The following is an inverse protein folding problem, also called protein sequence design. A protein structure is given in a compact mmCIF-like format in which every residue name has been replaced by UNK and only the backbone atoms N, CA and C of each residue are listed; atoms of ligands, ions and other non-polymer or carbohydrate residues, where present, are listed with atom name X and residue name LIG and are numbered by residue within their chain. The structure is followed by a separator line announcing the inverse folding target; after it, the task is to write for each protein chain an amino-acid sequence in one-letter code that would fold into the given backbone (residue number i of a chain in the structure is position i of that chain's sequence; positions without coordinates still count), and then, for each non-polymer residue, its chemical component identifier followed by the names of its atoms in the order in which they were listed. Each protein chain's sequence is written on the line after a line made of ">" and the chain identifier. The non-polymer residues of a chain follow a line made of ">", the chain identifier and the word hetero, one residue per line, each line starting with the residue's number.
data_IF_158128687606
#
_entry.id   IF_158128687606
#
_cell.length_a   1.000
_cell.length_b   1.000
_cell.length_c   1.000
_cell.angle_alpha   90.00
_cell.angle_beta   90.00
_cell.angle_gamma   90.00
#
_symmetry.space_group_name_H-M   'P 1'
#
loop_
_entity.id
_entity.type
_entity.pdbx_description
1 polymer ?
#
# COMPACT_ATOMS: atom_id res chain seq x y z
N UNK A 1 41.67 34.40 -49.04
CA UNK A 1 42.81 34.34 -48.31
C UNK A 1 42.61 34.87 -46.91
N UNK A 2 42.87 33.94 -45.78
CA UNK A 2 42.68 34.56 -44.47
C UNK A 2 41.27 34.33 -43.85
N UNK A 3 40.44 33.55 -42.80
CA UNK A 3 40.21 33.91 -41.57
C UNK A 3 40.50 32.71 -40.58
N UNK A 4 40.59 32.90 -39.50
CA UNK A 4 41.05 32.12 -38.53
C UNK A 4 40.31 31.59 -37.79
N UNK A 5 41.15 30.03 -37.42
CA UNK A 5 40.40 29.31 -36.20
C UNK A 5 40.55 29.46 -35.15
N UNK A 6 39.16 29.67 -34.29
CA UNK A 6 38.52 30.14 -32.80
C UNK A 6 38.47 29.02 -32.33
N UNK A 7 39.13 28.19 -31.17
CA UNK A 7 38.77 27.07 -30.32
C UNK A 7 38.09 27.86 -29.21
N UNK A 8 37.09 27.26 -28.98
CA UNK A 8 36.31 27.79 -27.69
C UNK A 8 35.74 26.27 -27.29
N UNK A 9 36.70 25.72 -26.00
CA UNK A 9 36.44 25.15 -25.35
C UNK A 9 35.23 24.56 -24.70
N UNK A 10 34.78 23.54 -24.71
CA UNK A 10 33.62 22.88 -24.24
C UNK A 10 33.69 22.41 -22.47
N UNK A 11 33.66 23.07 -21.61
CA UNK A 11 33.59 23.06 -20.26
C UNK A 11 31.89 23.21 -19.71
N UNK A 12 31.55 22.51 -19.61
CA UNK A 12 29.95 22.27 -18.83
C UNK A 12 29.28 21.17 -18.99
N UNK A 13 29.72 19.91 -18.17
CA UNK A 13 29.16 19.06 -18.57
C UNK A 13 29.21 18.20 -16.37
N UNK A 14 29.25 18.64 -15.35
CA UNK A 14 29.86 18.17 -14.08
C UNK A 14 28.86 19.21 -12.94
N UNK A 15 27.20 20.18 -14.10
CA UNK A 15 26.75 21.12 -12.88
C UNK A 15 25.36 20.00 -12.67
N UNK A 16 24.67 18.75 -13.26
CA UNK A 16 23.54 18.48 -13.44
C UNK A 16 23.95 17.42 -12.13
N UNK A 17 24.90 16.79 -11.81
CA UNK A 17 24.91 15.39 -11.27
C UNK A 17 24.87 15.82 -9.70
N UNK A 18 25.81 16.86 -9.17
CA UNK A 18 25.61 17.55 -8.14
C UNK A 18 24.45 18.26 -7.48
N UNK A 19 23.85 18.39 -8.01
CA UNK A 19 22.24 19.36 -7.77
C UNK A 19 21.31 17.75 -7.42
N UNK A 20 21.71 16.89 -8.30
CA UNK A 20 20.92 15.46 -7.71
C UNK A 20 21.32 14.73 -6.24
N UNK A 21 22.43 14.94 -6.19
CA UNK A 21 23.07 14.29 -5.33
C UNK A 21 23.04 15.01 -3.37
N UNK A 22 23.15 16.34 -4.12
CA UNK A 22 22.97 17.33 -2.76
C UNK A 22 20.96 17.22 -2.82
N UNK A 23 20.16 17.22 -3.50
CA UNK A 23 18.77 17.31 -2.93
C UNK A 23 18.58 15.93 -1.71
N UNK A 24 19.41 15.00 -2.60
CA UNK A 24 19.31 13.05 -1.44
C UNK A 24 19.93 13.65 -0.64
N UNK A 25 20.94 14.01 -0.10
CA UNK A 25 21.69 14.05 1.40
C UNK A 25 21.05 15.55 2.25
N UNK A 26 20.04 16.43 1.37
CA UNK A 26 19.54 17.23 2.48
C UNK A 26 18.38 16.67 2.97
N UNK A 27 17.89 15.72 2.51
CA UNK A 27 16.19 15.24 2.63
C UNK A 27 16.72 13.94 4.39
N UNK A 28 18.00 13.80 4.22
CA UNK A 28 18.40 12.79 5.58
C UNK A 28 18.77 13.27 6.84
N UNK A 29 18.56 14.38 6.49
CA UNK A 29 18.58 15.21 8.51
C UNK A 29 17.86 15.90 8.68
N UNK A 30 16.15 15.67 8.10
CA UNK A 30 15.05 16.22 8.88
C UNK A 30 14.15 14.85 9.35
N UNK A 31 14.54 13.50 9.46
CA UNK A 31 13.97 12.50 9.47
C UNK A 31 13.97 12.06 11.34
N UNK A 32 14.86 12.83 12.25
CA UNK A 32 15.33 12.59 13.32
C UNK A 32 14.33 13.62 14.17
N UNK A 33 12.81 13.98 14.30
CA UNK A 33 12.12 14.63 15.47
C UNK A 33 11.06 14.44 14.90
N UNK A 34 10.53 13.42 14.49
CA UNK A 34 8.66 13.50 14.62
C UNK A 34 8.19 11.63 15.23
N UNK A 35 9.08 11.99 16.58
CA UNK A 35 8.21 11.12 17.31
C UNK A 35 7.50 11.72 18.13
N UNK A 36 6.08 12.16 18.08
CA UNK A 36 5.24 12.61 19.08
C UNK A 36 3.86 12.65 18.62
N UNK A 37 3.72 11.59 19.48
CA UNK A 37 2.11 11.64 20.23
C UNK A 37 0.93 11.40 19.01
N UNK A 38 0.83 9.95 18.12
CA UNK A 38 -0.22 9.44 17.82
C UNK A 38 -0.80 9.06 19.38
N UNK A 39 -1.38 9.52 20.16
CA UNK A 39 -1.70 9.22 21.72
C UNK A 39 -1.19 7.97 22.12
N UNK A 40 -1.61 7.15 23.14
CA UNK A 40 -1.68 5.82 23.42
C UNK A 40 -3.31 5.14 23.19
N UNK A 41 -3.33 3.96 22.78
CA UNK A 41 -4.23 2.97 23.04
C UNK A 41 -4.51 2.70 24.23
N UNK A 42 -5.23 1.92 24.93
CA UNK A 42 -5.18 0.47 26.12
C UNK A 42 -4.69 -0.26 25.82
N UNK A 43 -4.25 -1.01 26.56
CA UNK A 43 -2.87 -2.40 27.06
C UNK A 43 -3.68 -3.20 26.38
N UNK A 44 -5.28 -3.42 26.48
CA UNK A 44 -5.83 -4.38 26.05
C UNK A 44 -5.85 -3.91 24.22
N UNK A 45 -6.49 -3.01 23.68
CA UNK A 45 -5.72 -2.41 22.10
C UNK A 45 -4.60 -2.88 21.38
N UNK A 46 -3.72 -2.11 22.32
CA UNK A 46 -2.09 -2.77 21.77
C UNK A 46 -1.92 -3.90 21.97
N UNK A 47 -2.29 -4.92 22.86
CA UNK A 47 -2.10 -6.58 22.97
C UNK A 47 -2.93 -7.42 21.54
N UNK A 48 -4.30 -6.93 21.38
CA UNK A 48 -5.16 -7.20 20.31
C UNK A 48 -4.31 -7.04 18.73
N UNK A 49 -4.31 -5.52 18.45
CA UNK A 49 -3.28 -5.05 17.59
C UNK A 49 -1.78 -6.53 17.30
N UNK A 50 -0.83 -6.38 18.55
CA UNK A 50 0.54 -7.03 18.60
C UNK A 50 -0.10 -8.04 18.03
N UNK A 51 -1.37 -8.66 18.66
CA UNK A 51 -1.63 -10.13 18.39
C UNK A 51 -1.67 -10.70 16.86
N UNK A 52 -2.39 -9.21 16.27
CA UNK A 52 -2.76 -9.48 14.46
C UNK A 52 -1.47 -9.28 13.80
N UNK A 53 -0.71 -8.39 14.22
CA UNK A 53 0.41 -8.45 13.53
C UNK A 53 1.38 -9.30 13.57
N UNK A 54 1.88 -9.89 14.70
CA UNK A 54 2.29 -11.46 14.86
C UNK A 54 2.14 -12.68 13.85
N UNK A 55 -0.10 -12.52 13.22
CA UNK A 55 -0.24 -13.40 12.69
C UNK A 55 0.53 -13.29 10.97
N UNK A 56 0.32 -12.23 10.84
CA UNK A 56 0.47 -11.65 9.15
C UNK A 56 1.62 -11.42 8.85
N UNK A 57 2.98 -11.27 10.15
CA UNK A 57 4.33 -11.22 10.27
C UNK A 57 5.03 -12.65 10.04
N UNK A 58 4.16 -13.89 10.13
CA UNK A 58 4.84 -15.39 9.74
C UNK A 58 5.23 -15.57 8.25
N UNK A 59 6.38 -16.13 7.91
CA UNK A 59 6.90 -16.16 6.73
C UNK A 59 6.40 -17.34 5.68
N UNK A 60 5.11 -17.75 5.97
CA UNK A 60 4.53 -18.90 5.19
C UNK A 60 4.71 -19.25 3.95
N UNK A 61 5.56 -18.15 3.53
CA UNK A 61 6.09 -18.80 1.64
C UNK A 61 7.62 -18.68 1.91
N UNK A 62 8.17 -19.04 3.25
CA UNK A 62 9.41 -18.90 3.04
C UNK A 62 10.32 -18.14 2.04
N UNK A 63 9.91 -17.09 2.09
CA UNK A 63 10.09 -15.83 0.92
C UNK A 63 11.17 -14.87 1.68
N UNK A 64 11.22 -14.82 2.83
CA UNK A 64 12.42 -13.90 3.87
C UNK A 64 11.60 -12.68 4.23
N UNK A 65 10.35 -12.91 4.25
CA UNK A 65 9.54 -11.64 4.41
C UNK A 65 9.79 -11.08 5.92
N UNK A 66 10.20 -11.75 7.16
CA UNK A 66 10.20 -12.13 8.44
C UNK A 66 11.46 -11.09 9.06
N UNK A 67 12.16 -10.84 7.91
CA UNK A 67 13.44 -9.98 8.27
C UNK A 67 12.94 -8.64 7.73
N UNK A 68 11.93 -8.38 7.28
CA UNK A 68 11.56 -6.75 6.85
C UNK A 68 9.94 -6.13 7.84
N UNK A 69 9.75 -6.72 8.20
CA UNK A 69 8.56 -6.76 10.07
C UNK A 69 9.65 -5.49 10.39
N UNK A 70 8.57 -4.59 10.78
CA UNK A 70 8.98 -3.02 11.62
C UNK A 70 7.84 -3.58 12.41
N UNK A 71 8.26 -3.51 14.27
CA UNK A 71 7.11 -4.07 14.83
C UNK A 71 6.79 -2.48 15.56
N UNK A 72 5.30 -3.02 15.62
CA UNK A 72 4.26 -1.93 16.37
C UNK A 72 3.94 -0.57 14.63
N UNK A 73 4.58 -0.79 13.42
CA UNK A 73 4.07 0.12 12.44
C UNK A 73 2.67 -0.45 11.87
N UNK A 74 1.82 -1.60 12.71
CA UNK A 74 0.62 -1.95 12.34
C UNK A 74 -0.30 -1.04 13.32
N UNK A 75 0.39 -0.89 14.25
CA UNK A 75 -0.68 0.00 15.22
C UNK A 75 -0.47 1.38 14.84
N UNK A 76 0.44 2.10 14.64
CA UNK A 76 0.91 2.91 14.36
C UNK A 76 -0.02 3.75 12.97
N UNK A 77 -0.12 2.51 12.03
CA UNK A 77 -0.76 2.72 10.78
C UNK A 77 -2.52 3.23 11.20
N UNK A 78 -2.38 1.59 12.47
CA UNK A 78 -4.16 1.55 12.33
C UNK A 78 -4.40 3.11 13.10
N UNK A 79 -3.90 3.66 14.25
CA UNK A 79 -4.04 4.94 14.47
C UNK A 79 -4.18 6.26 13.60
N UNK A 80 -3.63 6.19 12.48
CA UNK A 80 -3.78 7.23 11.79
C UNK A 80 -4.82 7.04 10.91
N UNK A 81 -4.79 5.80 10.57
CA UNK A 81 -6.32 5.70 10.02
C UNK A 81 -7.78 6.18 10.72
N UNK A 82 -7.42 5.56 11.67
CA UNK A 82 -8.93 5.63 12.60
C UNK A 82 -8.90 7.07 13.14
N UNK A 83 -8.06 7.98 13.17
CA UNK A 83 -8.03 9.21 13.59
C UNK A 83 -7.43 10.23 12.62
N UNK A 84 -8.00 9.92 11.53
CA UNK A 84 -8.09 10.42 9.79
C UNK A 84 -8.53 11.81 10.24
N UNK A 85 -8.53 12.57 9.73
CA UNK A 85 -9.12 14.55 9.79
C UNK A 85 -9.26 14.89 8.43
N UNK A 86 -9.97 15.66 7.60
CA UNK A 86 -10.07 15.96 6.60
C UNK A 86 -8.74 17.65 6.99
N UNK A 87 -7.51 17.48 6.04
CA UNK A 87 -6.66 18.72 6.31
C UNK A 87 -7.27 19.50 5.54
N UNK A 88 -8.42 20.06 4.96
CA UNK A 88 -9.44 21.11 4.56
C UNK A 88 -10.30 21.49 4.54
N UNK A 89 -10.50 22.62 5.34
CA UNK A 89 -11.61 22.88 6.17
C UNK A 89 -12.79 23.10 5.36
N UNK A 90 -12.99 23.10 4.12
CA UNK A 90 -14.11 22.39 3.52
C UNK A 90 -14.56 21.34 3.21
N UNK A 91 -14.01 20.53 3.48
CA UNK A 91 -14.53 19.52 3.22
C UNK A 91 -15.00 18.77 4.90
N UNK A 92 -15.79 17.64 4.21
CA UNK A 92 -16.85 17.13 5.92
C UNK A 92 -16.19 15.36 5.94
N UNK A 93 -15.18 15.49 5.33
CA UNK A 93 -14.81 13.76 4.88
C UNK A 93 -13.56 13.56 4.43
N UNK A 94 -12.16 13.00 5.25
CA UNK A 94 -11.18 12.65 4.89
C UNK A 94 -10.88 11.89 3.46
N UNK A 95 -9.51 11.98 2.58
CA UNK A 95 -9.82 11.21 1.76
C UNK A 95 -8.80 10.28 2.45
N UNK A 96 -8.64 9.27 1.57
CA UNK A 96 -7.88 7.97 1.65
C UNK A 96 -7.57 7.79 0.21
N UNK A 97 -6.20 7.83 -0.02
CA UNK A 97 -6.07 6.88 -1.24
C UNK A 97 -5.44 5.87 -0.92
N UNK A 98 -5.46 5.00 -2.04
CA UNK A 98 -4.98 3.78 -2.22
C UNK A 98 -4.19 3.20 -3.25
N UNK A 99 -3.21 2.77 -3.12
CA UNK A 99 -2.16 2.63 -4.41
C UNK A 99 -2.04 1.27 -4.27
N UNK A 100 -2.72 0.38 -5.41
CA UNK A 100 -1.91 -1.03 -5.33
C UNK A 100 -2.26 -1.48 -7.14
N UNK A 101 -1.82 -2.53 -7.34
CA UNK A 101 -1.31 -3.21 -8.38
C UNK A 101 -0.14 -3.63 -8.72
N UNK A 102 0.22 -4.79 -8.72
CA UNK A 102 1.24 -5.93 -9.42
C UNK A 102 1.28 -5.64 -10.90
N UNK A 103 1.92 -5.67 -12.18
CA UNK A 103 1.78 -6.73 -12.84
C UNK A 103 2.86 -7.31 -13.37
N UNK A 104 2.92 -8.23 -12.20
CA UNK A 104 4.09 -9.28 -12.64
C UNK A 104 4.00 -10.16 -13.47
N UNK A 105 2.61 -10.68 -14.05
CA UNK A 105 2.58 -11.73 -15.03
C UNK A 105 2.85 -10.19 -16.12
N UNK A 106 4.24 -10.42 -16.83
CA UNK A 106 4.65 -9.65 -17.48
C UNK A 106 4.45 -10.25 -19.00
N UNK A 107 3.88 -11.38 -19.11
CA UNK A 107 3.71 -11.85 -20.60
C UNK A 107 2.32 -11.84 -20.95
N UNK A 108 1.32 -11.70 -20.36
CA UNK A 108 -0.50 -11.78 -20.04
C UNK A 108 -0.93 -10.46 -19.94
N UNK A 109 -1.87 -10.82 -20.53
CA UNK A 109 -3.05 -9.62 -20.52
C UNK A 109 -4.47 -10.32 -20.11
N UNK A 110 -4.95 -9.45 -18.74
CA UNK A 110 -4.18 -8.70 -17.94
C UNK A 110 -2.55 -9.11 -17.04
N UNK A 111 -1.65 -8.06 -17.33
CA UNK A 111 -0.74 -8.78 -16.35
C UNK A 111 -0.58 -8.61 -14.80
N UNK A 112 -1.84 -8.57 -14.39
CA UNK A 112 -2.17 -8.23 -13.01
C UNK A 112 -2.29 -9.71 -12.17
N UNK A 113 -1.61 -9.08 -10.92
CA UNK A 113 -1.61 -10.67 -10.11
C UNK A 113 -2.77 -10.31 -9.00
N UNK A 114 -3.01 -11.66 -7.83
CA UNK A 114 -4.27 -11.92 -7.05
C UNK A 114 -3.18 -11.27 -5.80
N UNK A 115 -2.64 -10.54 -5.59
CA UNK A 115 -2.37 -9.94 -4.09
C UNK A 115 -2.56 -9.06 -3.94
N UNK A 116 -2.44 -7.86 -3.70
CA UNK A 116 -2.69 -6.46 -3.52
C UNK A 116 -4.79 -6.33 -3.86
N UNK A 117 -5.50 -6.54 -4.92
CA UNK A 117 -6.60 -6.06 -5.39
C UNK A 117 -7.65 -6.37 -3.69
N UNK A 118 -7.41 -7.37 -3.24
CA UNK A 118 -8.32 -7.79 -2.24
C UNK A 118 -7.97 -6.91 -1.05
N UNK A 119 -6.71 -6.68 -0.29
CA UNK A 119 -6.32 -6.11 0.45
C UNK A 119 -6.64 -4.55 0.34
N UNK A 120 -6.37 -4.06 -0.73
CA UNK A 120 -6.78 -2.75 -0.99
C UNK A 120 -7.96 -2.19 -1.21
N UNK A 121 -9.20 -3.07 -1.76
CA UNK A 121 -10.45 -3.40 -1.05
C UNK A 121 -10.94 -3.38 0.19
N UNK A 122 -10.06 -3.99 1.08
CA UNK A 122 -10.25 -4.24 2.86
C UNK A 122 -10.27 -2.93 3.03
N UNK A 123 -9.17 -2.26 3.17
CA UNK A 123 -8.56 -0.74 2.71
C UNK A 123 -9.73 0.18 3.22
N UNK A 124 -10.05 0.10 1.73
CA UNK A 124 -11.04 0.94 1.27
C UNK A 124 -12.41 1.08 2.19
N UNK A 125 -12.61 -0.83 2.63
CA UNK A 125 -13.83 -0.86 3.07
C UNK A 125 -13.47 -0.13 4.34
N UNK A 126 -12.40 -0.14 5.29
CA UNK A 126 -12.33 0.33 6.49
C UNK A 126 -12.23 1.89 6.10
N UNK A 127 -11.85 2.97 5.23
CA UNK A 127 -11.84 4.09 5.31
C UNK A 127 -13.30 4.11 5.14
N UNK A 128 -13.74 4.06 4.38
CA UNK A 128 -15.74 3.96 4.07
C UNK A 128 -16.20 3.66 5.92
N UNK A 129 -15.82 2.85 6.16
CA UNK A 129 -16.67 1.86 7.64
C UNK A 129 -16.55 3.10 8.56
N UNK A 130 -15.05 4.18 8.66
CA UNK A 130 -14.61 4.54 8.84
C UNK A 130 -15.47 6.21 8.60
N UNK A 131 -16.13 6.42 7.95
CA UNK A 131 -16.77 7.73 7.29
C UNK A 131 -15.77 8.69 6.55
N UNK A 132 -14.95 7.89 5.85
CA UNK A 132 -13.85 8.82 4.69
C UNK A 132 -14.06 8.39 3.44
N UNK A 133 -14.00 9.33 2.58
CA UNK A 133 -13.69 8.94 1.24
C UNK A 133 -12.51 7.86 0.53
N UNK A 134 -12.72 6.87 -0.03
CA UNK A 134 -11.41 6.17 -0.57
C UNK A 134 -11.39 6.38 -2.49
N UNK A 135 -9.80 6.58 -2.93
CA UNK A 135 -9.60 6.25 -3.92
C UNK A 135 -8.61 4.98 -4.49
N UNK A 136 -8.97 3.92 -4.87
CA UNK A 136 -8.11 3.12 -5.21
C UNK A 136 -7.85 3.43 -6.53
N UNK A 137 -6.37 3.62 -6.87
CA UNK A 137 -5.37 3.92 -8.20
C UNK A 137 -4.74 2.89 -8.30
N UNK A 138 -4.49 3.15 -9.39
CA UNK A 138 -3.67 2.29 -10.15
C UNK A 138 -3.31 2.04 -11.52
N UNK A 139 -2.23 1.39 -12.03
CA UNK A 139 -2.50 1.43 -13.74
C UNK A 139 -3.07 1.19 -14.46
N UNK A 140 -2.85 1.71 -15.65
CA UNK A 140 -4.31 1.61 -16.82
C UNK A 140 -4.54 -0.21 -16.84
N UNK A 141 -3.17 -1.03 -17.12
CA UNK A 141 -3.31 -2.05 -17.45
C UNK A 141 -4.00 -3.10 -16.37
N UNK A 142 -4.09 -2.68 -15.09
CA UNK A 142 -5.35 -3.74 -13.86
C UNK A 142 -6.09 -2.91 -13.87
N UNK A 143 -6.50 -1.97 -14.86
CA UNK A 143 -8.29 -1.80 -14.94
C UNK A 143 -9.22 -2.49 -14.64
N UNK A 144 -9.27 -2.96 -15.47
CA UNK A 144 -10.31 -4.28 -15.81
C UNK A 144 -10.38 -5.45 -14.55
N UNK A 145 -9.66 -5.61 -14.05
CA UNK A 145 -9.28 -6.38 -12.46
C UNK A 145 -9.71 -5.59 -11.15
N UNK A 146 -9.25 -4.16 -11.48
CA UNK A 146 -9.85 -3.42 -9.66
C UNK A 146 -11.24 -3.01 -9.90
N UNK A 147 -11.84 -2.96 -11.64
CA UNK A 147 -13.14 -2.47 -11.83
C UNK A 147 -14.17 -3.92 -11.52
N UNK A 148 -13.83 -4.94 -11.80
CA UNK A 148 -14.01 -6.18 -11.27
C UNK A 148 -14.29 -6.39 -9.86
N UNK A 149 -13.10 -6.44 -9.16
CA UNK A 149 -13.00 -6.37 -8.18
C UNK A 149 -14.11 -5.43 -7.33
N UNK A 150 -14.00 -3.96 -7.41
CA UNK A 150 -14.82 -3.24 -7.24
C UNK A 150 -16.41 -3.16 -7.58
N UNK A 151 -16.63 -4.74 -8.09
CA UNK A 151 -18.23 -4.20 -8.85
C UNK A 151 -18.85 -5.37 -7.18
N UNK A 152 -20.18 -4.89 -7.03
CA UNK A 152 -21.13 -5.25 -6.06
C UNK A 152 -20.55 -4.89 -4.80
N UNK A 153 -19.58 -4.05 -4.84
CA UNK A 153 -19.65 -3.07 -3.36
C UNK A 153 -20.51 -2.73 -2.93
N UNK A 154 -21.82 -2.35 -2.98
CA UNK A 154 -22.75 -1.63 -2.97
C UNK A 154 -23.53 -1.94 -1.69
N UNK A 155 -22.82 -2.58 -0.58
CA UNK A 155 -23.61 -2.68 0.80
C UNK A 155 -22.71 -1.03 1.11
N UNK A 156 -21.51 -1.11 0.77
CA UNK A 156 -20.64 0.07 0.96
C UNK A 156 -21.12 1.41 0.48
N UNK A 157 -21.41 2.66 0.91
CA UNK A 157 -22.00 3.86 -0.48
C UNK A 157 -21.23 4.34 -1.27
N UNK A 158 -21.67 3.76 -2.56
CA UNK A 158 -21.10 4.24 -4.02
C UNK A 158 -20.65 4.86 -4.09
N UNK A 159 -20.95 6.20 -3.09
CA UNK A 159 -20.69 7.26 -3.59
C UNK A 159 -19.07 7.67 -2.91
N UNK A 160 -18.95 6.77 -2.04
CA UNK A 160 -17.53 7.32 -1.03
C UNK A 160 -15.88 6.00 -1.67
N UNK A 161 -16.20 5.47 -3.21
CA UNK A 161 -15.52 5.03 -3.23
C UNK A 161 -15.17 5.07 -4.81
N UNK A 162 -13.62 5.44 -5.48
CA UNK A 162 -14.16 5.61 -6.67
C UNK A 162 -12.21 5.15 -6.90
N UNK A 163 -11.99 4.66 -7.86
CA UNK A 163 -11.05 4.46 -9.44
C UNK A 163 -10.60 4.93 -10.15
N UNK A 164 -9.21 5.02 -10.17
CA UNK A 164 -8.86 6.01 -10.67
C UNK A 164 -7.52 5.16 -11.48
N UNK A 165 -7.08 5.42 -12.72
CA UNK A 165 -6.09 4.68 -13.23
C UNK A 165 -5.31 5.29 -14.28
N UNK A 166 -4.05 5.04 -14.10
CA UNK A 166 -3.40 6.15 -14.91
C UNK A 166 -2.42 5.57 -16.40
N UNK A 167 -1.80 5.87 -17.34
CA UNK A 167 -1.08 5.28 -17.82
C UNK A 167 0.28 5.56 -17.69
N UNK A 168 0.98 4.75 -18.68
CA UNK A 168 2.50 4.78 -18.49
C UNK A 168 3.22 6.40 -18.58
N UNK A 169 4.39 6.79 -18.15
CA UNK A 169 5.27 8.23 -18.14
C UNK A 169 5.03 8.62 -19.22
N UNK A 170 5.15 7.71 -19.81
CA UNK A 170 5.43 7.95 -21.81
C UNK A 170 4.07 8.42 -22.76
N UNK A 171 3.31 8.23 -21.94
CA UNK A 171 2.00 7.82 -22.42
C UNK A 171 0.77 8.94 -21.72
N UNK A 172 1.01 9.65 -20.73
CA UNK A 172 0.93 10.55 -19.81
C UNK A 172 0.43 12.00 -20.58
N UNK A 173 -0.64 12.31 -20.34
CA UNK A 173 -0.66 13.89 -20.97
C UNK A 173 -0.55 14.64 -19.58
N UNK A 174 -0.77 16.45 -20.32
CA UNK A 174 -0.45 16.97 -19.18
C UNK A 174 -2.11 17.09 -18.37
N UNK A 175 -3.37 16.65 -18.96
CA UNK A 175 -4.72 16.53 -18.09
C UNK A 175 -4.23 14.69 -17.03
N UNK A 176 -3.88 14.14 -17.65
CA UNK A 176 -3.17 13.38 -16.59
C UNK A 176 -2.43 13.65 -15.38
N UNK A 177 -1.07 14.71 -15.21
CA UNK A 177 -0.80 14.79 -14.34
C UNK A 177 -1.72 15.76 -14.05
N UNK A 178 -2.96 17.06 -14.14
CA UNK A 178 -3.64 17.86 -13.54
C UNK A 178 -4.57 16.85 -12.87
N UNK A 179 -5.07 15.70 -13.21
CA UNK A 179 -5.68 14.55 -12.27
C UNK A 179 -4.96 14.12 -11.23
N UNK A 180 -3.42 13.74 -11.48
CA UNK A 180 -2.82 12.91 -10.26
C UNK A 180 -2.29 14.11 -9.33
N UNK A 181 -2.36 15.59 -9.53
CA UNK A 181 -1.89 16.60 -8.89
C UNK A 181 -3.43 16.67 -7.80
N UNK A 182 -4.31 16.48 -8.57
CA UNK A 182 -5.94 17.35 -8.13
C UNK A 182 -6.09 15.91 -6.98
N UNK A 183 -5.88 14.93 -7.24
CA UNK A 183 -5.82 13.39 -6.30
C UNK A 183 -5.07 13.87 -4.86
N UNK A 184 -4.01 13.97 -5.18
CA UNK A 184 -3.04 14.36 -4.15
C UNK A 184 -3.55 15.49 -3.16
N UNK A 185 -3.77 16.63 -3.78
CA UNK A 185 -4.29 17.55 -3.09
C UNK A 185 -5.44 17.67 -2.06
N UNK A 186 -6.19 16.80 -2.38
CA UNK A 186 -7.62 16.52 -1.93
C UNK A 186 -7.10 15.14 -0.56
N UNK A 187 -6.25 14.29 -1.10
CA UNK A 187 -5.64 13.98 -0.25
C UNK A 187 -5.38 13.88 1.71
N UNK A 188 -5.56 13.57 2.32
CA UNK A 188 -5.15 13.24 4.07
C UNK A 188 -4.35 12.17 3.98
N UNK A 189 -4.57 11.12 3.94
CA UNK A 189 -3.41 9.84 3.79
C UNK A 189 -3.24 9.03 2.52
N UNK A 190 -2.08 8.36 2.33
CA UNK A 190 -1.69 7.66 1.21
C UNK A 190 -1.65 6.60 1.74
N UNK A 191 -2.01 5.54 1.47
CA UNK A 191 -1.70 3.99 1.50
C UNK A 191 -1.29 2.57 0.36
N UNK A 192 -0.08 2.36 0.33
CA UNK A 192 0.50 1.49 -1.08
C UNK A 192 -0.08 -0.42 -0.07
N UNK A 193 -0.80 -0.57 -0.73
CA UNK A 193 -0.72 -2.19 -0.58
C UNK A 193 -0.46 -2.82 -1.82
N UNK A 194 1.14 -3.79 -2.07
CA UNK A 194 1.47 -4.35 -3.25
C UNK A 194 1.14 -3.52 -4.78
N UNK A 195 1.58 -2.84 -4.17
CA UNK A 195 2.09 -1.46 -4.95
C UNK A 195 3.40 -1.72 -5.83
N UNK A 196 4.08 -1.86 -7.08
CA UNK A 196 5.03 -1.86 -7.60
C UNK A 196 6.02 -0.56 -6.89
N UNK A 197 7.05 -0.57 -6.62
CA UNK A 197 7.80 0.42 -6.26
C UNK A 197 9.17 1.08 -6.94
N UNK A 198 9.62 2.15 -7.58
CA UNK A 198 10.94 2.10 -8.06
C UNK A 198 12.35 2.34 -7.31
N UNK A 199 12.90 0.80 -8.12
CA UNK A 199 14.31 1.10 -7.32
C UNK A 199 15.78 1.88 -7.67
N UNK A 200 16.87 1.72 -7.43
CA UNK A 200 17.65 2.89 -7.49
C UNK A 200 17.73 3.60 -8.68
N UNK A 201 17.58 2.77 -9.50
CA UNK A 201 17.80 3.36 -11.12
C UNK A 201 16.34 4.02 -11.65
N UNK A 202 15.22 4.16 -10.80
CA UNK A 202 13.69 4.51 -10.83
C UNK A 202 13.17 3.54 -11.64
N UNK A 203 13.56 2.56 -12.27
CA UNK A 203 12.49 1.55 -12.60
C UNK A 203 11.80 0.56 -11.69
N UNK A 204 10.34 -0.06 -11.96
CA UNK A 204 9.78 -1.22 -11.65
C UNK A 204 10.00 -2.84 -12.00
N UNK A 205 10.38 -3.85 -10.69
CA UNK A 205 10.91 -5.09 -11.00
C UNK A 205 10.10 -5.69 -10.56
N UNK A 206 9.78 -7.16 -11.40
CA UNK A 206 9.40 -8.35 -10.45
C UNK A 206 10.50 -8.99 -9.40
N UNK A 207 10.06 -10.09 -8.56
CA UNK A 207 11.00 -10.42 -7.79
C UNK A 207 11.90 -11.17 -8.50
N UNK A 208 11.65 -11.79 -9.83
CA UNK A 208 12.76 -12.31 -10.62
C UNK A 208 13.82 -11.50 -11.19
N UNK A 209 13.39 -10.21 -11.19
CA UNK A 209 14.74 -9.11 -11.70
C UNK A 209 14.18 -8.59 -13.12
N UNK A 210 12.58 -9.01 -14.03
CA UNK A 210 12.24 -8.39 -14.71
C UNK A 210 11.93 -7.18 -14.96
N UNK A 211 11.58 -6.52 -15.86
CA UNK A 211 12.12 -4.55 -15.93
C UNK A 211 10.57 -4.49 -16.34
N UNK A 212 9.29 -4.26 -15.11
CA UNK A 212 7.71 -3.98 -15.73
C UNK A 212 8.17 -2.39 -16.43
N UNK A 213 8.92 -1.58 -15.62
CA UNK A 213 9.23 0.05 -16.32
C UNK A 213 9.15 0.19 -18.34
N UNK A 214 10.45 -0.92 -18.58
CA UNK A 214 10.45 -0.82 -19.91
C UNK A 214 9.90 -1.82 -20.69
N UNK A 215 8.78 -2.96 -19.44
CA UNK A 215 7.85 -3.25 -20.52
C UNK A 215 6.12 -2.49 -20.85
N UNK A 216 6.26 -1.41 -20.08
CA UNK A 216 5.10 -0.13 -20.61
C UNK A 216 4.17 -0.68 -19.75
N UNK A 217 4.30 -1.25 -18.56
CA UNK A 217 3.23 -1.87 -17.61
C UNK A 217 3.22 -1.30 -16.17
N UNK A 218 4.25 0.21 -15.70
CA UNK A 218 3.92 0.72 -14.88
C UNK A 218 3.85 2.35 -14.87
N UNK A 219 2.62 2.92 -14.13
CA UNK A 219 2.50 4.03 -14.00
C UNK A 219 2.97 5.13 -13.23
N UNK A 220 3.71 6.28 -13.17
CA UNK A 220 4.32 6.79 -12.07
C UNK A 220 4.27 7.35 -10.75
N UNK A 221 3.28 6.40 -10.42
CA UNK A 221 2.35 6.38 -9.52
C UNK A 221 3.17 6.97 -8.02
N UNK A 222 4.18 6.21 -8.10
CA UNK A 222 5.51 7.40 -6.46
C UNK A 222 5.41 8.70 -6.45
N UNK A 223 5.39 9.47 -7.53
CA UNK A 223 5.08 10.68 -7.77
C UNK A 223 3.39 11.49 -6.65
N UNK A 224 2.85 10.23 -6.86
CA UNK A 224 1.76 10.61 -5.50
C UNK A 224 2.07 10.85 -4.34
N UNK A 225 3.11 9.67 -3.96
CA UNK A 225 3.81 10.03 -2.29
C UNK A 225 4.97 10.91 -2.08
N UNK A 226 5.85 11.29 -3.53
CA UNK A 226 6.34 12.48 -4.09
C UNK A 226 5.80 13.50 -3.63
N UNK A 227 4.55 14.18 -4.23
CA UNK A 227 3.97 15.45 -4.13
C UNK A 227 3.35 15.53 -2.76
N UNK A 228 2.29 14.34 -2.29
CA UNK A 228 1.42 13.82 -0.81
C UNK A 228 2.83 14.53 0.76
N UNK A 229 4.13 13.84 0.10
CA UNK A 229 5.26 14.23 1.22
C UNK A 229 5.60 15.81 1.43
N UNK A 230 5.86 16.08 0.05
CA UNK A 230 6.77 17.65 0.01
C UNK A 230 5.44 18.81 0.22
N UNK A 231 4.36 18.77 -0.96
CA UNK A 231 3.51 19.87 -0.75
C UNK A 231 2.68 19.96 0.47
N UNK A 232 2.06 18.28 1.03
CA UNK A 232 1.25 18.72 1.87
C UNK A 232 1.73 18.04 3.50
N UNK A 233 2.47 17.58 3.44
CA UNK A 233 3.24 16.61 4.35
C UNK A 233 2.31 15.73 5.11
N UNK A 234 1.58 14.83 3.57
CA UNK A 234 0.76 13.83 3.53
C UNK A 234 1.66 12.60 4.08
N UNK A 235 1.18 11.75 5.15
CA UNK A 235 1.55 10.59 5.85
C UNK A 235 1.72 9.27 4.71
N UNK A 236 2.17 8.67 4.53
CA UNK A 236 2.74 7.32 3.76
C UNK A 236 2.63 6.07 4.39
N UNK A 237 1.73 4.82 4.02
CA UNK A 237 1.83 4.21 4.95
C UNK A 237 1.85 2.50 3.63
N UNK A 238 2.54 1.98 3.59
CA UNK A 238 2.48 1.18 3.05
C UNK A 238 2.49 -0.73 3.45
N UNK A 239 1.80 -1.56 2.48
CA UNK A 239 2.01 -2.96 2.77
C UNK A 239 2.80 -3.55 1.77
N UNK A 240 3.37 -4.75 2.11
CA UNK A 240 4.41 -5.26 0.68
C UNK A 240 5.08 -6.90 1.58
N UNK A 241 5.57 -7.68 0.87
CA UNK A 241 5.86 -8.72 0.89
C UNK A 241 7.32 -9.02 0.46
N UNK A 242 7.92 -8.65 -0.38
CA UNK A 242 8.76 -9.26 -1.18
C UNK A 242 9.92 -7.99 -1.50
N UNK A 243 10.28 -6.84 -0.77
CA UNK A 243 10.77 -5.96 -0.80
C UNK A 243 11.05 -4.57 -2.21
N UNK A 244 10.11 -5.19 -2.87
CA UNK A 244 9.88 -4.57 -4.52
C UNK A 244 9.03 -3.65 -4.90
N UNK A 245 8.23 -3.43 -3.56
CA UNK A 245 6.76 -2.58 -3.68
C UNK A 245 7.35 -1.41 -2.58
N UNK A 246 6.62 -0.61 -3.49
CA UNK A 246 6.64 1.24 -2.76
C UNK A 246 6.13 1.09 -1.42
N UNK A 247 7.39 1.67 -0.28
CA UNK A 247 7.46 1.80 0.72
C UNK A 247 8.38 0.94 1.11
N UNK A 248 8.85 0.19 0.95
CA UNK A 248 9.88 -0.87 1.48
C UNK A 248 11.11 -0.37 1.29
N UNK A 249 11.59 1.04 1.28
CA UNK A 249 12.76 1.70 1.29
C UNK A 249 13.00 2.05 2.81
N UNK A 250 11.91 1.89 3.47
CA UNK A 250 11.88 1.62 5.04
C UNK A 250 12.96 0.54 5.70
N UNK A 251 12.81 -0.27 5.16
CA UNK A 251 13.78 -1.26 5.41
C UNK A 251 14.67 -1.81 3.95
N UNK A 252 15.30 -1.07 3.63
CA UNK A 252 16.44 -1.31 2.65
C UNK A 252 17.47 -2.16 2.96
N UNK A 253 18.25 -1.84 3.86
CA UNK A 253 18.94 -2.33 4.27
C UNK A 253 18.91 -4.16 5.19
N UNK A 254 17.71 -4.42 5.11
CA UNK A 254 16.93 -5.54 5.39
C UNK A 254 17.26 -6.43 4.08
N UNK A 255 16.59 -5.82 3.33
CA UNK A 255 16.14 -6.41 1.73
C UNK A 255 17.41 -6.85 1.25
N UNK A 256 18.53 -5.40 1.28
CA UNK A 256 19.72 -6.26 0.90
C UNK A 256 20.79 -6.98 1.27
N UNK A 257 20.49 -6.94 2.75
CA UNK A 257 21.16 -8.25 3.24
C UNK A 257 20.68 -9.76 3.75
N UNK A 258 19.17 -9.79 2.97
CA UNK A 258 18.51 -10.87 3.19
C UNK A 258 18.60 -11.97 2.04
N UNK A 259 19.52 -13.44 2.61
CA UNK A 259 20.00 -14.20 1.16
C UNK A 259 18.82 -14.72 0.66
N UNK A 260 17.78 -14.48 1.16
CA UNK A 260 16.31 -15.41 0.72
C UNK A 260 15.47 -14.59 -0.53
N UNK A 261 16.02 -13.03 -0.60
CA UNK A 261 15.75 -12.01 -1.38
C UNK A 261 16.91 -12.01 -2.82
N UNK A 262 16.84 -12.70 -3.89
CA UNK A 262 18.11 -13.47 -4.51
C UNK A 262 18.24 -11.95 -5.28
N UNK A 263 17.55 -11.01 -5.62
CA UNK A 263 17.76 -9.95 -6.62
C UNK A 263 17.81 -8.48 -5.74
N UNK A 264 17.91 -8.56 -4.72
CA UNK A 264 17.25 -7.54 -3.47
C UNK A 264 18.56 -6.12 -4.11
N UNK A 265 19.67 -6.10 -4.40
CA UNK A 265 20.73 -5.10 -5.13
C UNK A 265 19.77 -4.32 -6.43
N UNK A 266 18.66 -5.19 -6.92
CA UNK A 266 18.83 -4.82 -8.30
C UNK A 266 17.27 -4.61 -7.89
N UNK A 267 16.49 -4.99 -7.39
CA UNK A 267 14.67 -4.94 -7.08
C UNK A 267 14.23 -3.94 -6.09
N UNK A 268 15.13 -3.94 -4.61
CA UNK A 268 14.67 -3.09 -3.50
C UNK A 268 14.48 -1.78 -4.41
N UNK A 269 12.71 -1.75 -3.80
CA UNK A 269 12.34 -0.22 -3.87
C UNK A 269 12.61 0.71 -2.94
N UNK A 270 13.08 2.18 -3.51
CA UNK A 270 13.67 2.96 -2.73
C UNK A 270 12.68 3.80 -1.84
N UNK A 271 11.28 4.15 -2.57
CA UNK A 271 10.53 4.95 -1.70
C UNK A 271 10.13 4.25 -0.16
N UNK A 272 10.43 5.38 0.56
CA UNK A 272 10.26 4.75 2.19
C UNK A 272 9.04 5.42 2.34
N UNK A 273 8.40 4.17 3.26
CA UNK A 273 6.80 4.43 4.11
C UNK A 273 7.19 5.87 5.50
N UNK A 274 6.48 5.95 6.39
CA UNK A 274 6.12 6.23 7.14
C UNK A 274 6.47 5.42 8.19
N UNK A 275 5.32 4.54 8.07
CA UNK A 275 4.93 3.44 8.51
C UNK A 275 4.35 2.18 7.64
N UNK A 276 5.26 0.96 7.62
CA UNK A 276 5.49 0.09 6.79
C UNK A 276 4.99 -1.80 7.44
N UNK A 277 4.00 -2.41 6.58
CA UNK A 277 3.27 -3.05 7.23
C UNK A 277 4.02 -4.41 6.43
N UNK A 278 4.68 -4.74 6.67
CA UNK A 278 5.75 -6.36 5.98
C UNK A 278 4.62 -7.59 6.59
N UNK A 279 3.75 -7.87 5.52
CA UNK A 279 3.07 -9.45 5.53
C UNK A 279 3.23 -10.75 4.88
N UNK A 280 3.00 -11.83 5.30
CA UNK A 280 3.57 -12.98 4.26
C UNK A 280 2.81 -12.72 3.20
N UNK A 281 1.71 -11.89 2.74
CA UNK A 281 0.66 -11.56 1.72
C UNK A 281 0.26 -10.07 1.98
N UNK A 282 0.50 -9.71 1.03
CA UNK A 282 -0.15 -8.20 1.27
C UNK A 282 -1.47 -7.84 1.23
N UNK A 283 -2.42 -8.71 0.82
CA UNK A 283 -3.93 -9.38 0.76
C UNK A 283 -4.23 -9.12 2.62
N UNK A 284 -3.56 -9.96 3.57
CA UNK A 284 -3.32 -10.18 4.72
C UNK A 284 -2.64 -8.84 5.66
N UNK A 285 -2.33 -7.89 5.06
CA UNK A 285 -1.72 -6.65 5.60
C UNK A 285 -2.99 -5.81 5.70
N UNK A 286 -3.94 -5.86 4.38
CA UNK A 286 -4.73 -4.84 4.23
C UNK A 286 -6.07 -5.30 4.89
N UNK A 287 -6.08 -6.64 5.33
CA UNK A 287 -7.36 -7.03 6.56
C UNK A 287 -6.92 -6.55 7.92
N UNK A 288 -5.47 -6.63 7.88
CA UNK A 288 -4.77 -7.20 9.74
C UNK A 288 -5.04 -5.11 9.72
N UNK A 289 -4.85 -4.22 8.96
CA UNK A 289 -4.81 -3.03 8.78
C UNK A 289 -6.32 -2.43 9.36
N UNK A 290 -7.42 -2.80 8.48
CA UNK A 290 -8.88 -2.93 8.61
C UNK A 290 -8.98 -3.76 9.91
N UNK A 291 -9.28 -4.36 10.66
CA UNK A 291 -9.43 -4.75 11.94
C UNK A 291 -8.08 -4.22 12.67
N UNK A 292 -7.45 -3.53 12.64
CA UNK A 292 -6.61 -2.97 13.34
C UNK A 292 -7.37 -1.55 14.19
N UNK A 293 -7.64 -0.89 12.58
CA UNK A 293 -8.52 0.48 12.64
C UNK A 293 -9.62 0.53 13.17
N UNK A 294 -9.96 -0.62 12.99
CA UNK A 294 -11.64 -0.74 13.79
C UNK A 294 -11.46 -1.08 15.06
N UNK A 295 -10.75 -2.08 16.07
CA UNK A 295 -9.84 -1.84 17.35
C UNK A 295 -9.64 -0.39 17.84
N UNK A 296 -8.60 0.10 17.15
CA UNK A 296 -8.31 1.59 17.49
C UNK A 296 -9.63 2.69 17.58
N UNK A 297 -10.35 2.54 16.88
CA UNK A 297 -11.77 3.43 16.24
C UNK A 297 -12.98 3.27 17.59
N UNK A 298 -13.10 2.06 17.94
CA UNK A 298 -13.60 1.54 19.36
C UNK A 298 -12.67 1.76 20.72
N UNK A 299 -11.96 1.73 21.23
CA UNK A 299 -10.99 1.89 21.86
C UNK A 299 -11.10 2.96 21.97
N UNK A 300 -11.05 4.14 20.93
CA UNK A 300 -10.73 5.51 21.14
C UNK A 300 -12.29 6.24 21.78
N UNK A 301 -13.02 6.14 21.02
CA UNK A 301 -14.64 6.31 21.14
C UNK A 301 -14.81 5.87 22.65
N UNK A 302 -14.72 4.57 23.05
CA UNK A 302 -15.02 4.13 24.59
C UNK A 302 -14.32 4.71 25.54
N UNK A 303 -13.01 5.18 25.21
CA UNK A 303 -12.26 6.22 26.19
C UNK A 303 -12.49 7.65 26.16
N UNK A 304 -13.60 8.12 24.93
CA UNK A 304 -13.60 9.66 25.06
C UNK A 304 -12.75 10.39 24.27
N UNK A 305 -11.77 9.65 23.64
CA UNK A 305 -10.28 10.23 22.63
C UNK A 305 -10.71 10.91 21.41
N UNK A 306 -11.91 9.94 20.97
CA UNK A 306 -12.71 10.18 19.52
C UNK A 306 -14.12 10.50 19.86
N UNK A 307 -14.73 11.56 19.46
CA UNK A 307 -15.85 11.53 19.11
C UNK A 307 -16.94 10.66 18.23
N UNK A 308 -17.94 10.22 18.71
CA UNK A 308 -18.37 9.04 17.56
C UNK A 308 -19.78 8.48 17.74
N UNK A 309 -20.87 7.84 17.62
CA UNK A 309 -21.67 6.92 17.70
C UNK A 309 -21.09 5.40 18.44
N UNK A 310 -21.76 5.31 19.81
CA UNK A 310 -20.93 4.14 20.66
C UNK A 310 -22.06 2.45 20.27
N UNK A 311 -21.13 2.32 19.56
CA UNK A 311 -20.80 1.18 18.58
C UNK A 311 -20.20 0.03 19.24
N UNK A 312 -20.42 -1.23 18.96
CA UNK A 312 -19.55 -2.89 19.66
C UNK A 312 -18.60 -2.50 18.39
N UNK A 313 -17.46 -3.49 19.30
CA UNK A 313 -16.42 -3.89 18.18
C UNK A 313 -16.87 -4.60 17.45
N UNK A 314 -17.91 -5.77 17.72
CA UNK A 314 -18.64 -6.30 16.31
C UNK A 314 -18.96 -5.47 15.60
N UNK A 315 -19.69 -4.30 15.37
CA UNK A 315 -20.23 -3.56 14.77
C UNK A 315 -18.92 -2.66 14.06
N UNK A 316 -18.04 -2.15 14.83
CA UNK A 316 -16.77 -1.77 13.88
C UNK A 316 -15.85 -2.97 12.84
N UNK A 317 -15.78 -3.93 13.81
CA UNK A 317 -15.18 -5.35 12.69
C UNK A 317 -16.01 -5.31 11.60
N UNK A 318 -17.23 -5.77 11.99
CA UNK A 318 -18.19 -5.50 10.56
C UNK A 318 -18.37 -4.84 9.64
N UNK A 319 -17.88 -3.62 9.81
CA UNK A 319 -18.13 -2.40 9.21
C UNK A 319 -16.57 -2.46 8.20
N UNK A 320 -15.63 -2.38 9.08
CA UNK A 320 -14.46 -2.23 8.17
C UNK A 320 -13.65 -3.41 7.61
N UNK A 321 -13.63 -4.57 7.76
CA UNK A 321 -13.28 -5.76 7.74
C UNK A 321 -14.23 -6.91 6.20
N UNK A 322 -13.59 -6.90 5.69
CA UNK A 322 -14.59 -8.21 4.88
C UNK A 322 -15.04 -8.97 5.34
N UNK A 323 -16.11 -9.52 5.34
CA UNK A 323 -16.48 -11.39 5.15
C UNK A 323 -15.77 -12.50 4.48
N UNK A 324 -15.64 -13.63 4.76
CA UNK A 324 -14.80 -14.79 3.84
C UNK A 324 -15.85 -14.94 2.28
N UNK A 325 -17.00 -14.51 2.75
CA UNK A 325 -18.18 -14.77 1.07
C UNK A 325 -17.47 -12.91 0.67
N UNK A 326 -17.38 -12.54 0.89
CA UNK A 326 -16.95 -10.76 0.12
C UNK A 326 -15.32 -11.08 -0.56
N UNK A 327 -15.04 -11.72 0.40
CA UNK A 327 -13.37 -11.74 -0.02
C UNK A 327 -13.55 -12.94 -1.33
N UNK A 328 -13.78 -14.10 -0.75
CA UNK A 328 -13.75 -15.59 -1.82
C UNK A 328 -14.46 -14.75 -3.15
N UNK A 329 -15.93 -14.26 -3.19
CA UNK A 329 -16.27 -13.46 -4.61
C UNK A 329 -15.68 -11.79 -4.91
N UNK A 330 -14.70 -11.24 -4.38
CA UNK A 330 -13.74 -10.86 -4.93
C UNK A 330 -12.81 -11.04 -5.46
N UNK A 331 -11.84 -12.03 -5.31
CA UNK A 331 -11.39 -12.93 -5.73
C UNK A 331 -11.60 -13.48 -7.02
N UNK A 332 -12.68 -14.26 -7.04
CA UNK A 332 -13.72 -14.88 -8.06
C UNK A 332 -13.86 -13.81 -9.16
N UNK A 333 -13.97 -12.87 -8.88
CA UNK A 333 -14.23 -12.04 -10.01
C UNK A 333 -13.12 -11.61 -10.37
N UNK A 334 -11.66 -11.15 -10.07
CA UNK A 334 -10.17 -10.85 -10.18
C UNK A 334 -10.14 -11.50 -11.10
N UNK A 335 -9.94 -13.48 -10.88
CA UNK A 335 -9.49 -14.27 -11.79
C UNK A 335 -10.30 -14.44 -12.73
N UNK A 336 -12.03 -14.22 -12.67
CA UNK A 336 -12.58 -14.54 -13.93
C UNK A 336 -12.48 -13.23 -14.81
N UNK A 337 -11.76 -11.64 -14.40
CA UNK A 337 -11.06 -11.02 -14.99
C UNK A 337 -9.94 -11.44 -15.66
N UNK A 338 -9.01 -12.18 -15.59
CA UNK A 338 -8.14 -12.86 -15.73
C UNK A 338 -7.00 -12.11 -14.68
N UNK A 339 -6.83 -11.75 -13.72
CA UNK A 339 -6.06 -12.12 -12.75
C UNK A 339 -5.40 -13.17 -12.42
N UNK A 340 -3.83 -13.33 -11.97
CA UNK A 340 -3.15 -14.75 -11.90
C UNK A 340 -3.04 -14.83 -10.62
N UNK A 341 -2.24 -16.10 -9.93
CA UNK A 341 -1.37 -16.16 -8.48
C UNK A 341 0.06 -15.65 -9.42
N UNK A 342 0.54 -15.00 -8.65
CA UNK A 342 2.09 -14.47 -9.14
C UNK A 342 2.97 -14.62 -8.60
N UNK A 343 3.23 -16.40 -8.17
CA UNK A 343 4.09 -17.56 -8.48
C UNK A 343 3.81 -18.18 -9.44
N UNK A 344 2.23 -18.93 -9.35
CA UNK A 344 2.08 -20.34 -10.28
C UNK A 344 1.86 -19.80 -12.14
N UNK A 345 1.66 -18.26 -11.75
CA UNK A 345 1.10 -17.33 -13.32
C UNK A 345 -0.12 -17.65 -13.37
N UNK A 346 -0.60 -18.97 -12.96
CA UNK A 346 -2.43 -19.71 -13.60
C UNK A 346 -3.66 -18.68 -12.85
N UNK A 347 -4.41 -18.71 -13.57
CA UNK A 347 -6.00 -18.21 -12.82
C UNK A 347 -6.84 -19.13 -12.40
N UNK A 348 -6.13 -18.84 -10.90
CA UNK A 348 -6.18 -19.49 -9.89
C UNK A 348 -6.85 -19.18 -8.76
N UNK A 349 -7.63 -19.29 -7.73
CA UNK A 349 -8.26 -18.85 -6.45
C UNK A 349 -7.16 -19.08 -5.02
N UNK A 350 -5.27 -18.85 -5.87
CA UNK A 350 -4.20 -18.77 -5.13
C UNK A 350 -3.51 -17.27 -4.97
N UNK A 351 -3.07 -17.17 -3.54
CA UNK A 351 -2.52 -15.63 -3.48
C UNK A 351 -1.29 -16.02 -3.06
N UNK A 352 -0.09 -15.86 -4.24
CA UNK A 352 1.32 -15.85 -3.75
C UNK A 352 1.40 -17.61 -3.46
N UNK A 353 0.97 -18.14 -4.51
CA UNK A 353 0.94 -19.64 -3.66
C UNK A 353 0.29 -19.95 -3.04
N UNK A 354 -0.27 -19.55 -2.29
CA UNK A 354 -1.25 -19.68 -0.91
C UNK A 354 -2.70 -20.21 -1.51
N UNK A 355 -2.72 -21.52 -1.07
CA UNK A 355 -4.23 -21.35 -0.67
C UNK A 355 -5.63 -20.65 -0.60
N UNK A 356 -6.45 -21.01 -1.23
CA UNK A 356 -7.93 -19.67 -0.84
C UNK A 356 -8.09 -20.30 0.77
N UNK A 357 -8.26 -21.67 1.05
CA UNK A 357 -8.33 -21.38 2.57
C UNK A 357 -7.27 -21.14 3.49
N UNK A 358 -6.26 -20.80 3.46
CA UNK A 358 -4.96 -20.33 3.95
C UNK A 358 -5.06 -18.96 4.31
N UNK A 359 -5.68 -18.30 3.15
CA UNK A 359 -6.15 -17.04 3.11
C UNK A 359 -7.65 -16.68 3.91
N UNK A 360 -8.03 -17.59 4.01
CA UNK A 360 -9.88 -17.61 5.11
C UNK A 360 -9.30 -18.00 6.34
N UNK A 361 -8.18 -18.95 6.34
CA UNK A 361 -7.91 -18.98 8.02
C UNK A 361 -6.90 -18.09 8.29
N UNK A 362 -6.32 -17.08 8.31
CA UNK A 362 -5.54 -16.02 8.12
C UNK A 362 -6.72 -14.92 8.80
N UNK A 363 -7.58 -14.68 7.46
CA UNK A 363 -8.72 -13.89 7.48
C UNK A 363 -9.46 -13.89 8.88
N UNK A 364 -9.97 -15.05 8.86
CA UNK A 364 -10.71 -15.72 10.53
C UNK A 364 -9.72 -15.25 11.62
N UNK A 365 -8.51 -15.64 11.56
CA UNK A 365 -8.05 -15.84 12.80
C UNK A 365 -7.44 -13.79 13.19
N UNK A 366 -7.37 -13.11 12.42
CA UNK A 366 -7.48 -11.69 12.49
C UNK A 366 -8.84 -11.20 13.06
N UNK A 367 -9.83 -11.30 12.56
CA UNK A 367 -11.07 -11.13 12.58
C UNK A 367 -11.48 -11.70 14.55
N UNK A 368 -11.01 -13.15 14.80
CA UNK A 368 -11.15 -13.38 16.11
C UNK A 368 -10.64 -12.88 16.83
N UNK A 369 -8.81 -12.69 17.02
CA UNK A 369 -8.07 -11.93 17.65
C UNK A 369 -8.67 -10.31 18.02
N UNK A 370 -9.69 -9.54 16.52
CA UNK A 370 -9.67 -8.36 16.88
C UNK A 370 -11.13 -8.22 17.60
N UNK A 371 -12.14 -9.95 17.30
CA UNK A 371 -13.78 -9.85 18.60
C UNK A 371 -13.02 -10.74 19.82
N UNK A 372 -11.76 -10.71 20.14
CA UNK A 372 -11.51 -11.67 21.44
C UNK A 372 -11.87 -12.70 21.97
N UNK A 373 -12.02 -13.94 20.73
CA UNK A 373 -13.06 -15.06 20.74
C UNK A 373 -11.92 -16.00 20.66
N UNK A 374 -10.92 -15.93 21.42
CA UNK A 374 -9.72 -16.90 22.03
C UNK A 374 -10.35 -17.65 22.82
N UNK A 375 -11.35 -18.35 23.09
CA UNK A 375 -11.48 -19.74 23.32
C UNK A 375 -11.36 -20.76 23.37
N UNK A 376 -11.43 -21.13 21.95
CA UNK A 376 -11.46 -22.33 21.38
C UNK A 376 -10.84 -23.05 19.97
N UNK A 377 -9.20 -22.53 20.08
CA UNK A 377 -8.42 -23.37 19.55
C UNK A 377 -7.38 -23.41 19.46
N UNK A 378 -7.26 -24.72 20.61
CA UNK A 378 -6.43 -25.84 21.16
C UNK A 378 -6.51 -26.93 20.44
#
# INVERSE_FOLDING_TARGET
>A
MSDQGSGRSSAGGWSSLLTSIVFYLVFTMASASFQSDIGAVSESAFAVVSSIEAIISKDEGGRGMESLVVEGDLLQSAQLLSRLVPRRGDCLKAHVIILSGFPCCVDQDPPTETDGPPGALAIARAAIGLGYHATVVTDECNRSVFKAAMHNVGHWAESSLGLETFKTEEEMTLSDNDRLASLVEKCDLIIACERAGPAADGHCYTMRGIDMTERGLIAPLHRIVELGRGAEGIQFVAIGDGGNEMGMGKVLKAILTNPKIKNGDKIAAVTAADYLIAASVSNWGGYALAAAAAVVREDDIRNKRLPGPQRSLKDWVNRCVPSEEDEVSLLDRCVQAGCRDGVSGQKERTVDGMSLETSMKCLRSICSLALGSERDLA
#
